data_IF_083294923690
#
_entry.id   IF_083294923690
#
_cell.length_a   1.000
_cell.length_b   1.000
_cell.length_c   1.000
_cell.angle_alpha   90.00
_cell.angle_beta   90.00
_cell.angle_gamma   90.00
#
_symmetry.space_group_name_H-M   'P 1'
#
loop_
_entity.id
_entity.type
_entity.pdbx_description
1 polymer ?
#
# COMPACT_ATOMS: atom_id res chain seq x y z
N UNK A 1 3.84 -4.18 -10.79
CA UNK A 1 5.06 -3.48 -9.96
C UNK A 1 5.34 -2.58 -10.43
N UNK A 2 5.86 -1.38 -9.01
CA UNK A 2 6.12 -0.05 -9.65
C UNK A 2 7.65 -0.27 -10.71
N UNK A 3 7.37 1.21 -11.53
CA UNK A 3 8.11 0.68 -12.28
C UNK A 3 9.00 2.64 -12.06
N UNK A 4 10.19 2.56 -12.52
CA UNK A 4 11.17 3.85 -12.46
C UNK A 4 10.53 4.76 -13.75
N UNK A 5 9.89 4.64 -14.69
CA UNK A 5 9.24 5.48 -15.77
C UNK A 5 8.25 6.44 -15.15
N UNK A 6 7.69 5.63 -13.75
CA UNK A 6 6.48 6.05 -13.79
C UNK A 6 7.24 7.41 -12.06
N UNK A 7 8.33 7.28 -11.73
CA UNK A 7 8.66 7.97 -10.92
C UNK A 7 8.37 9.18 -10.78
N UNK A 8 8.34 10.44 -10.03
CA UNK A 8 8.00 11.87 -9.98
C UNK A 8 8.55 12.15 -9.15
N UNK A 9 9.35 11.64 -8.07
CA UNK A 9 9.98 12.46 -7.09
C UNK A 9 9.60 12.18 -5.71
N UNK A 10 10.16 12.74 -4.89
CA UNK A 10 9.82 12.59 -3.45
C UNK A 10 9.04 13.31 -2.67
N UNK A 11 8.49 12.71 -2.09
CA UNK A 11 6.91 13.73 -0.79
C UNK A 11 7.69 12.54 0.74
N UNK A 12 7.43 13.75 1.35
CA UNK A 12 7.45 13.13 2.76
C UNK A 12 5.64 12.55 3.63
N UNK A 13 5.90 11.78 3.96
CA UNK A 13 4.70 10.98 4.89
C UNK A 13 4.46 10.66 6.28
N UNK A 14 4.42 10.77 7.21
CA UNK A 14 4.99 10.54 8.95
C UNK A 14 6.04 10.56 8.69
N UNK A 15 6.65 11.50 8.17
CA UNK A 15 8.56 12.02 8.27
C UNK A 15 9.37 10.92 7.61
N UNK A 16 8.58 10.03 6.65
CA UNK A 16 9.27 9.19 6.00
C UNK A 16 9.26 9.64 4.37
N UNK A 17 10.62 9.71 3.98
CA UNK A 17 10.49 9.84 2.52
C UNK A 17 10.13 9.06 1.64
N UNK A 18 9.39 9.21 1.17
CA UNK A 18 8.49 8.27 -0.25
C UNK A 18 9.16 8.84 -1.27
N UNK A 19 9.22 7.53 -2.19
CA UNK A 19 9.42 7.89 -3.87
C UNK A 19 7.77 7.93 -4.46
N UNK A 20 7.48 8.61 -4.99
CA UNK A 20 6.22 8.82 -5.12
C UNK A 20 5.96 8.76 -6.74
N UNK A 21 5.16 7.50 -6.94
CA UNK A 21 4.58 7.01 -8.17
C UNK A 21 3.82 7.91 -8.80
N UNK A 22 3.43 8.32 -10.37
CA UNK A 22 2.00 7.73 -10.84
C UNK A 22 1.80 7.90 -12.13
N UNK A 23 0.85 7.30 -12.36
CA UNK A 23 0.49 6.70 -13.65
C UNK A 23 -0.76 5.65 -13.78
N UNK A 24 -0.80 4.88 -14.96
CA UNK A 24 -1.28 3.30 -14.47
C UNK A 24 -0.35 2.51 -14.54
N UNK A 25 -0.80 2.39 -12.94
CA UNK A 25 0.51 1.60 -12.43
C UNK A 25 -0.06 0.12 -12.08
N UNK A 26 -1.37 -0.03 -12.07
CA UNK A 26 -1.72 -1.71 -12.20
C UNK A 26 -2.55 -2.09 -13.52
N UNK A 27 -2.65 -3.33 -13.30
CA UNK A 27 -3.81 -3.72 -14.44
C UNK A 27 -4.81 -2.99 -15.28
N UNK A 28 -5.49 -2.41 -13.28
CA UNK A 28 -6.49 -1.31 -14.04
C UNK A 28 -6.10 0.13 -14.67
N UNK A 29 -7.04 0.33 -15.68
CA UNK A 29 -6.16 1.54 -16.23
C UNK A 29 -6.33 3.12 -15.58
N UNK A 30 -6.42 2.90 -14.70
CA UNK A 30 -6.58 3.82 -13.61
C UNK A 30 -5.68 4.86 -13.67
N UNK A 31 -5.74 5.84 -13.42
CA UNK A 31 -4.66 6.85 -12.75
C UNK A 31 -4.39 6.72 -11.61
N UNK A 32 -3.23 6.46 -11.11
CA UNK A 32 -2.94 6.26 -9.44
C UNK A 32 -1.83 6.66 -9.25
N UNK A 33 -1.53 7.82 -8.17
CA UNK A 33 -0.55 8.27 -7.81
C UNK A 33 0.05 7.25 -5.96
N UNK A 34 1.04 7.50 -6.05
CA UNK A 34 1.53 6.02 -4.86
C UNK A 34 2.36 7.09 -4.09
N UNK A 35 2.61 6.80 -2.81
CA UNK A 35 3.99 7.57 -2.18
C UNK A 35 4.55 6.14 -1.43
N UNK A 36 5.61 5.49 -2.00
CA UNK A 36 6.40 3.96 -1.47
C UNK A 36 7.46 4.54 -0.69
N UNK A 37 7.41 3.82 0.67
CA UNK A 37 8.69 4.04 1.84
C UNK A 37 9.02 2.76 1.69
N UNK A 38 10.23 2.03 1.66
CA UNK A 38 11.11 0.86 0.87
C UNK A 38 10.18 -0.24 0.62
N UNK A 39 9.22 0.19 -0.67
CA UNK A 39 8.01 -0.58 -0.83
C UNK A 39 6.64 -0.94 -0.03
N UNK A 40 6.32 -0.27 1.16
CA UNK A 40 5.33 -0.04 1.96
C UNK A 40 4.66 1.10 1.10
N UNK A 41 3.29 1.21 0.89
CA UNK A 41 2.47 2.20 0.18
C UNK A 41 2.40 2.83 1.57
N UNK A 42 2.62 4.15 1.80
CA UNK A 42 1.82 5.27 2.68
C UNK A 42 0.92 6.10 2.30
N UNK A 43 0.98 6.34 1.29
CA UNK A 43 -0.35 7.26 0.68
C UNK A 43 -0.75 6.42 -0.35
N UNK A 44 -1.78 7.00 -1.16
CA UNK A 44 -2.51 6.20 -2.59
C UNK A 44 -3.19 7.50 -2.54
N UNK A 45 -3.32 7.43 -3.63
CA UNK A 45 -4.51 8.46 -4.65
C UNK A 45 -4.98 7.60 -5.82
N UNK A 46 -6.16 7.37 -6.12
CA UNK A 46 -6.76 6.70 -6.89
C UNK A 46 -7.93 7.22 -7.76
N UNK A 47 -7.87 7.45 -9.19
CA UNK A 47 -9.36 7.45 -9.98
C UNK A 47 -10.15 5.96 -9.64
N UNK A 48 -11.36 6.12 -8.93
CA UNK A 48 -12.05 4.83 -9.55
C UNK A 48 -13.79 5.37 -9.63
N UNK A 49 -13.71 5.10 -10.94
CA UNK A 49 -15.31 5.58 -11.52
C UNK A 49 -15.26 6.94 -11.63
N UNK A 50 -14.57 7.87 -11.93
CA UNK A 50 -14.35 9.22 -11.86
C UNK A 50 -14.42 9.50 -10.56
N UNK A 51 -14.40 9.15 -9.53
CA UNK A 51 -14.13 9.99 -8.83
C UNK A 51 -12.63 9.22 -7.83
N UNK A 52 -12.13 10.41 -7.35
CA UNK A 52 -10.90 10.36 -6.41
C UNK A 52 -10.70 9.91 -5.02
N UNK A 53 -10.26 8.79 -4.81
CA UNK A 53 -10.29 7.91 -3.77
C UNK A 53 -8.61 8.07 -3.05
N UNK A 54 -8.63 8.41 -1.80
CA UNK A 54 -7.28 8.76 -1.18
C UNK A 54 -7.31 7.33 -0.11
N UNK A 55 -6.03 6.91 0.47
CA UNK A 55 -5.50 5.87 1.29
C UNK A 55 -4.47 6.75 2.00
N UNK A 56 -4.36 7.24 3.35
CA UNK A 56 -3.23 7.53 3.79
C UNK A 56 -2.67 6.52 5.26
N UNK A 57 -1.59 6.51 5.63
CA UNK A 57 -1.58 5.98 6.40
C UNK A 57 -1.54 6.78 7.90
N UNK A 58 -2.00 6.85 9.53
CA UNK A 58 -2.22 7.55 9.75
C UNK A 58 -1.04 7.13 10.51
N UNK A 59 -0.32 6.05 11.06
CA UNK A 59 0.54 6.07 11.89
C UNK A 59 1.44 4.98 11.21
N UNK A 60 2.99 4.84 11.40
CA UNK A 60 4.14 3.67 11.40
C UNK A 60 4.91 3.09 12.67
N UNK A 61 4.84 1.99 12.92
CA UNK A 61 5.95 1.47 13.86
C UNK A 61 6.50 0.52 12.73
N UNK A 62 8.11 0.59 13.40
CA UNK A 62 9.34 -0.41 12.62
C UNK A 62 10.09 -0.76 13.87
N UNK A 63 9.89 -2.38 13.28
CA UNK A 63 11.02 -3.17 13.80
C UNK A 63 10.41 -3.63 15.20
N UNK A 64 8.37 -3.97 15.31
CA UNK A 64 7.82 -4.00 15.89
C UNK A 64 7.77 -5.58 16.54
N UNK A 65 8.22 -6.16 17.85
CA UNK A 65 8.20 -7.76 18.40
C UNK A 65 6.89 -8.09 17.79
N UNK A 66 6.62 -8.99 17.22
CA UNK A 66 5.12 -9.60 16.56
C UNK A 66 4.94 -11.26 17.25
N UNK A 67 3.67 -11.29 17.99
CA UNK A 67 3.53 -12.57 18.65
C UNK A 67 3.11 -13.84 17.42
N UNK A 68 3.68 -14.19 16.78
CA UNK A 68 3.43 -15.44 16.18
C UNK A 68 1.76 -16.51 16.54
N UNK A 69 1.36 -15.74 17.80
CA UNK A 69 -0.11 -16.34 17.90
C UNK A 69 -1.11 -15.22 17.24
N UNK A 70 -0.74 -13.80 16.58
CA UNK A 70 -1.53 -12.98 15.73
C UNK A 70 -1.83 -13.61 14.95
N UNK A 71 -0.92 -14.85 14.16
CA UNK A 71 -1.01 -15.23 12.75
C UNK A 71 -2.14 -16.94 12.88
N UNK A 72 -2.54 -17.59 13.78
CA UNK A 72 -3.41 -17.86 14.78
C UNK A 72 -4.31 -18.10 14.11
N UNK A 73 -5.03 -19.58 13.61
CA UNK A 73 -6.28 -19.11 13.09
C UNK A 73 -7.33 -19.27 14.52
N UNK A 74 -8.32 -18.70 14.54
CA UNK A 74 -8.92 -18.42 15.62
C UNK A 74 -10.09 -19.75 15.80
N UNK A 75 -9.86 -20.32 17.01
CA UNK A 75 -10.84 -21.92 17.21
C UNK A 75 -12.38 -21.59 16.56
N UNK A 76 -12.86 -22.42 15.84
CA UNK A 76 -14.05 -22.13 15.68
C UNK A 76 -14.12 -21.68 13.71
N UNK A 77 -12.63 -21.36 13.19
CA UNK A 77 -12.55 -21.15 11.64
C UNK A 77 -12.82 -22.03 10.61
N UNK A 78 -13.28 -22.62 10.16
CA UNK A 78 -13.24 -23.47 9.33
C UNK A 78 -12.60 -22.79 7.90
N UNK A 79 -11.29 -23.66 7.90
CA UNK A 79 -10.27 -23.39 6.61
C UNK A 79 -10.81 -24.40 5.45
N UNK A 80 -11.46 -23.99 4.09
CA UNK A 80 -11.24 -24.50 3.30
C UNK A 80 -10.66 -24.11 1.88
N UNK A 81 -9.61 -25.18 1.91
CA UNK A 81 -8.75 -25.54 1.10
C UNK A 81 -9.45 -25.44 -0.29
N UNK A 82 -9.41 -24.81 -1.63
CA UNK A 82 -9.33 -25.22 -2.69
C UNK A 82 -8.27 -26.13 -3.59
N UNK A 83 -9.08 -26.73 -4.07
CA UNK A 83 -8.19 -27.83 -5.36
C UNK A 83 -7.61 -26.99 -6.49
#
# INVERSE_FOLDING_TARGET
MLEEKNLRGEEKILDKTCKVYQGKLFADENQTKIWSWYGITLKEEKNEFGSFKTREAIKIEENVPLDAALFSIPPGMKVKRSK
#
